data_IF_631994342724
#
_entry.id   IF_631994342724
#
_cell.length_a   1.000
_cell.length_b   1.000
_cell.length_c   1.000
_cell.angle_alpha   90.00
_cell.angle_beta   90.00
_cell.angle_gamma   90.00
#
_symmetry.space_group_name_H-M   'P 1'
#
loop_
_entity.id
_entity.type
_entity.pdbx_description
1 polymer ?
#
# COMPACT_ATOMS: atom_id res chain seq x y z
N UNK A 1 -5.72 -6.86 -15.26
CA UNK A 1 -6.63 -7.24 -13.96
C UNK A 1 -5.65 -9.15 -14.04
N UNK A 2 -6.07 -9.56 -15.84
CA UNK A 2 -5.83 -10.84 -15.56
C UNK A 2 -4.43 -11.35 -15.34
N UNK A 3 -3.72 -10.71 -15.89
CA UNK A 3 -2.76 -11.03 -14.97
C UNK A 3 -1.71 -11.21 -13.52
N UNK A 4 -2.47 -9.94 -13.11
CA UNK A 4 -2.31 -9.95 -11.34
C UNK A 4 -3.06 -11.41 -10.84
N UNK A 5 -4.01 -11.59 -11.17
CA UNK A 5 -5.11 -12.94 -11.26
C UNK A 5 -4.28 -13.93 -11.11
N UNK A 6 -3.85 -13.97 -12.72
CA UNK A 6 -2.85 -15.55 -12.49
C UNK A 6 -1.65 -15.65 -11.97
N UNK A 7 -0.79 -14.86 -11.14
CA UNK A 7 -0.04 -14.68 -10.28
C UNK A 7 -0.27 -15.25 -9.14
N UNK A 8 -2.02 -14.94 -8.30
CA UNK A 8 -2.47 -14.81 -7.75
C UNK A 8 -3.17 -16.44 -7.77
N UNK A 9 -3.56 -16.74 -8.76
CA UNK A 9 -4.14 -18.36 -8.83
C UNK A 9 -2.84 -19.42 -8.74
N UNK A 10 -1.94 -18.80 -9.73
CA UNK A 10 -0.35 -19.88 -9.45
C UNK A 10 0.24 -19.83 -8.01
N UNK A 11 -0.09 -19.06 -7.18
CA UNK A 11 0.32 -19.21 -6.08
C UNK A 11 -0.22 -19.76 -4.66
N UNK A 12 -1.91 -19.69 -5.16
CA UNK A 12 -2.75 -19.97 -4.27
C UNK A 12 -2.62 -21.97 -4.46
N UNK A 13 -2.18 -22.38 -5.48
CA UNK A 13 -1.86 -23.96 -6.05
C UNK A 13 -0.58 -24.44 -4.55
N UNK A 14 -0.06 -23.53 -4.05
CA UNK A 14 1.06 -23.94 -3.31
C UNK A 14 0.30 -24.43 -2.23
N UNK A 15 -1.14 -24.24 -1.81
CA UNK A 15 -1.88 -23.93 -0.75
C UNK A 15 -1.83 -22.91 0.23
N UNK A 16 -1.20 -21.96 -0.05
CA UNK A 16 -1.76 -20.30 0.72
C UNK A 16 -2.99 -20.14 0.08
N UNK A 17 -3.50 -19.16 0.91
CA UNK A 17 -4.95 -18.70 0.53
C UNK A 17 -4.65 -17.37 0.31
N UNK A 18 -4.02 -16.83 -0.63
CA UNK A 18 -4.29 -15.25 -0.85
C UNK A 18 -5.71 -14.74 -1.79
N UNK A 19 -6.13 -14.13 -1.24
CA UNK A 19 -7.50 -12.51 -2.04
C UNK A 19 -6.54 -11.94 -2.46
N UNK A 20 -6.85 -11.71 -3.64
CA UNK A 20 -6.76 -10.05 -4.35
C UNK A 20 -7.41 -8.83 -4.22
N UNK A 21 -6.99 -7.67 -3.98
CA UNK A 21 -7.53 -6.92 -3.89
C UNK A 21 -6.95 -5.74 -5.03
N UNK A 22 -8.26 -5.61 -6.12
CA UNK A 22 -7.62 -4.04 -6.32
C UNK A 22 -7.74 -2.80 -6.13
N UNK A 23 -6.87 -2.04 -6.42
CA UNK A 23 -7.57 -0.82 -5.51
C UNK A 23 -6.85 0.54 -6.51
N UNK A 24 -7.35 1.52 -6.52
CA UNK A 24 -7.29 2.85 -7.07
C UNK A 24 -7.91 4.17 -5.88
N UNK A 25 -7.22 5.29 -6.01
CA UNK A 25 -7.48 6.21 -4.64
C UNK A 25 -8.43 7.12 -5.52
N UNK A 26 -9.40 8.18 -5.20
CA UNK A 26 -9.63 9.02 -5.45
C UNK A 26 -9.08 10.18 -6.54
N UNK A 27 -7.63 10.46 -6.16
CA UNK A 27 -6.54 10.98 -6.74
C UNK A 27 -6.37 10.11 -8.24
N UNK A 28 -5.81 8.92 -8.34
CA UNK A 28 -5.71 8.41 -9.02
C UNK A 28 -6.90 8.15 -10.24
N UNK A 29 -8.16 8.17 -9.86
CA UNK A 29 -9.30 8.44 -10.83
C UNK A 29 -9.62 9.37 -11.21
N UNK A 30 -9.08 10.84 -10.50
CA UNK A 30 -9.03 12.27 -11.41
C UNK A 30 -7.80 12.07 -12.15
N UNK A 31 -6.53 11.68 -12.22
CA UNK A 31 -5.46 11.52 -13.17
C UNK A 31 -5.77 11.08 -14.55
N UNK A 32 -6.60 9.76 -14.33
CA UNK A 32 -6.69 8.90 -15.17
C UNK A 32 -7.97 8.87 -16.09
N UNK A 33 -8.78 9.97 -15.53
CA UNK A 33 -10.24 9.66 -16.02
C UNK A 33 -11.25 8.66 -16.33
N UNK A 34 -10.83 7.96 -14.64
CA UNK A 34 -11.90 6.83 -14.50
C UNK A 34 -12.96 6.86 -13.65
N UNK A 35 -13.84 6.00 -13.36
CA UNK A 35 -14.49 6.18 -12.24
C UNK A 35 -13.90 4.82 -11.60
N UNK A 36 -14.66 4.60 -10.13
CA UNK A 36 -14.86 3.25 -9.30
C UNK A 36 -15.49 2.29 -9.84
N UNK A 37 -16.49 2.45 -10.42
CA UNK A 37 -17.38 1.22 -11.29
C UNK A 37 -15.96 0.75 -12.17
N UNK A 38 -15.28 0.82 -12.78
CA UNK A 38 -14.28 0.66 -14.09
C UNK A 38 -13.65 0.01 -13.36
N UNK A 39 -12.66 0.02 -12.12
CA UNK A 39 -12.13 -0.83 -11.41
C UNK A 39 -12.42 -2.29 -10.99
N UNK A 40 -14.32 -1.60 -10.41
CA UNK A 40 -15.16 -3.08 -10.42
C UNK A 40 -15.27 -3.83 -11.66
N UNK A 41 -15.51 -3.36 -12.23
CA UNK A 41 -15.76 -3.93 -14.14
C UNK A 41 -14.36 -4.89 -14.32
N UNK A 42 -13.45 -4.08 -14.07
CA UNK A 42 -12.16 -4.85 -14.21
C UNK A 42 -11.70 -6.10 -13.73
N UNK A 43 -11.82 -5.90 -12.17
CA UNK A 43 -11.69 -6.90 -11.40
C UNK A 43 -12.71 -8.38 -11.65
N UNK A 44 -14.28 -8.12 -11.77
CA UNK A 44 -15.10 -8.95 -12.20
C UNK A 44 -15.13 -9.67 -13.64
N UNK A 45 -14.33 -8.78 -14.95
CA UNK A 45 -14.07 -9.61 -15.79
C UNK A 45 -12.43 -10.01 -15.89
N UNK A 46 -11.47 -10.33 -14.95
CA UNK A 46 -10.71 -10.97 -14.94
C UNK A 46 -11.16 -12.18 -13.82
N UNK A 47 -11.66 -12.28 -12.95
CA UNK A 47 -12.88 -13.24 -12.54
C UNK A 47 -13.10 -14.14 -12.97
N UNK A 48 -13.76 -13.72 -14.19
CA UNK A 48 -14.57 -14.59 -15.23
C UNK A 48 -14.10 -15.13 -16.23
N UNK A 49 -12.99 -14.45 -16.65
CA UNK A 49 -11.95 -15.13 -17.21
C UNK A 49 -11.33 -16.03 -17.00
N UNK A 50 -10.78 -15.99 -15.85
CA UNK A 50 -10.30 -17.04 -14.98
C UNK A 50 -10.98 -18.56 -14.72
N UNK A 51 -11.70 -17.90 -14.50
CA UNK A 51 -13.30 -18.73 -13.89
C UNK A 51 -12.63 -19.08 -12.54
N UNK A 52 -12.54 -17.92 -12.02
CA UNK A 52 -11.39 -17.75 -10.40
C UNK A 52 -13.42 -17.91 -8.97
N UNK A 53 -13.16 -18.84 -8.70
CA UNK A 53 -14.27 -19.15 -6.97
C UNK A 53 -13.18 -18.59 -6.14
N UNK A 54 -12.59 -18.10 -5.16
CA UNK A 54 -11.63 -17.50 -4.23
C UNK A 54 -12.23 -16.02 -4.04
N UNK A 55 -12.02 -15.69 -3.06
CA UNK A 55 -12.73 -14.45 -2.46
C UNK A 55 -11.85 -13.76 -3.20
N UNK A 56 -12.17 -11.90 -3.92
CA UNK A 56 -11.79 -11.09 -4.52
C UNK A 56 -11.91 -9.56 -4.04
N UNK A 57 -11.58 -8.41 -3.79
CA UNK A 57 -11.96 -7.08 -3.34
C UNK A 57 -11.94 -6.00 -4.45
N UNK A 58 -12.22 -4.88 -3.91
CA UNK A 58 -11.87 -3.63 -4.70
C UNK A 58 -11.77 -3.24 -3.43
N UNK A 59 -10.92 -1.87 -3.51
CA UNK A 59 -10.49 -1.22 -2.53
C UNK A 59 -11.00 0.07 -2.49
N UNK A 60 -11.42 0.93 -1.96
CA UNK A 60 -11.82 2.51 -2.02
C UNK A 60 -10.49 3.11 -1.28
N UNK A 61 -9.19 3.17 -2.25
CA UNK A 61 -8.21 3.07 -1.48
C UNK A 61 -7.59 4.80 -0.74
N UNK A 62 -7.37 5.19 0.31
CA UNK A 62 -7.18 6.43 0.65
C UNK A 62 -7.99 7.11 0.77
N UNK A 63 -9.49 6.67 1.44
CA UNK A 63 -10.73 7.62 1.42
C UNK A 63 -10.94 8.29 2.45
N UNK A 64 -11.49 9.52 2.88
CA UNK A 64 -11.81 10.09 3.97
C UNK A 64 -13.77 10.71 3.06
N UNK A 65 -14.05 10.90 4.30
CA UNK A 65 -15.65 12.16 4.12
C UNK A 65 -16.08 12.43 3.18
N UNK A 66 -15.38 13.18 2.39
CA UNK A 66 -15.07 14.08 1.27
C UNK A 66 -14.86 13.25 -0.12
N UNK A 67 -13.92 11.80 0.19
CA UNK A 67 -14.21 10.93 -1.31
C UNK A 67 -14.76 9.96 -1.24
N UNK A 68 -15.32 9.28 0.01
CA UNK A 68 -16.29 8.03 0.05
C UNK A 68 -17.13 7.57 -0.49
N UNK A 69 -18.06 8.82 -1.09
CA UNK A 69 -19.23 8.58 -1.78
C UNK A 69 -19.20 8.10 -3.24
N UNK A 70 -18.51 8.03 -3.95
CA UNK A 70 -18.27 7.49 -4.99
C UNK A 70 -17.87 6.17 -5.15
N UNK A 71 -17.50 5.57 -4.46
CA UNK A 71 -17.11 4.40 -4.08
C UNK A 71 -18.07 3.18 -3.14
N UNK A 72 -18.63 3.81 -2.90
CA UNK A 72 -19.92 3.21 -2.19
C UNK A 72 -20.67 1.74 -2.42
N UNK A 73 -21.07 1.80 -3.93
CA UNK A 73 -21.40 1.65 -4.75
C UNK A 73 -20.51 0.64 -5.16
N UNK A 74 -19.22 0.12 -5.18
CA UNK A 74 -18.58 -0.82 -6.05
C UNK A 74 -17.56 -1.46 -5.25
N UNK A 75 -16.86 -0.72 -4.17
CA UNK A 75 -15.81 -1.04 -2.94
C UNK A 75 -16.72 -2.02 -2.44
N UNK A 76 -15.96 -3.10 -2.11
CA UNK A 76 -16.35 -3.91 -0.83
C UNK A 76 -15.32 -3.66 -0.04
N UNK A 77 -14.09 -3.20 -0.08
CA UNK A 77 -13.07 -2.84 1.28
C UNK A 77 -12.61 -0.90 0.56
N UNK A 78 -12.40 -0.34 2.27
CA UNK A 78 -12.41 0.13 2.10
C UNK A 78 -11.13 0.79 3.13
N UNK A 79 -10.02 1.40 2.82
CA UNK A 79 -8.60 2.71 3.31
C UNK A 79 -9.22 3.18 3.58
N UNK A 80 -9.74 3.45 5.42
CA UNK A 80 -9.72 4.70 5.82
C UNK A 80 -8.63 5.57 6.10
N UNK A 81 -8.28 6.52 5.21
CA UNK A 81 -6.62 7.25 5.64
C UNK A 81 -7.30 8.26 6.64
N UNK A 82 -6.73 8.57 7.74
CA UNK A 82 -6.82 9.26 8.82
C UNK A 82 -5.08 9.96 9.25
N UNK A 83 -4.57 9.93 8.52
CA UNK A 83 -3.05 10.75 8.53
C UNK A 83 -3.05 12.31 8.72
N UNK A 84 -4.19 12.66 8.45
CA UNK A 84 -3.82 14.16 8.62
C UNK A 84 -4.87 14.74 9.96
N UNK A 85 -5.19 13.40 10.25
CA UNK A 85 -5.76 13.81 11.89
C UNK A 85 -5.08 13.52 12.58
N UNK A 86 -3.76 13.15 12.66
CA UNK A 86 -2.91 12.63 13.48
C UNK A 86 -2.14 14.40 13.82
N UNK A 87 -2.03 14.33 15.38
CA UNK A 87 -1.61 15.84 15.73
C UNK A 87 -2.69 16.64 15.78
N UNK A 88 -3.79 16.46 15.46
CA UNK A 88 -4.68 17.38 15.38
C UNK A 88 -5.48 17.37 17.39
N UNK A 89 -5.67 18.58 17.65
CA UNK A 89 -6.16 18.71 19.15
C UNK A 89 -7.59 18.06 19.08
N UNK A 90 -7.72 17.20 20.14
CA UNK A 90 -9.04 17.04 21.02
C UNK A 90 -9.40 17.07 21.95
N UNK A 91 -10.78 17.44 22.59
CA UNK A 91 -11.58 17.62 23.97
C UNK A 91 -10.84 17.24 24.91
N UNK A 92 -10.25 18.41 25.39
CA UNK A 92 -9.38 18.02 26.85
C UNK A 92 -9.96 16.78 27.48
N UNK A 93 -11.67 16.90 28.09
CA UNK A 93 -12.44 16.09 28.35
C UNK A 93 -12.23 14.67 27.68
N UNK A 94 -12.12 14.75 26.68
CA UNK A 94 -12.10 13.12 25.71
C UNK A 94 -10.78 12.53 26.27
N UNK A 95 -9.07 13.59 26.22
CA UNK A 95 -7.83 12.67 26.51
C UNK A 95 -7.94 12.19 28.22
N UNK A 96 -8.68 13.05 29.21
CA UNK A 96 -8.69 12.79 29.87
C UNK A 96 -9.52 11.21 30.71
N UNK A 97 -10.70 11.35 29.40
CA UNK A 97 -11.30 9.98 29.86
C UNK A 97 -11.08 8.69 29.37
N UNK A 98 -9.99 9.29 27.98
CA UNK A 98 -9.06 8.34 27.51
C UNK A 98 -8.12 7.79 28.30
N UNK A 99 -7.38 8.70 29.00
CA UNK A 99 -6.53 8.59 30.18
C UNK A 99 -6.84 7.55 31.27
N UNK A 100 -8.21 7.71 31.75
CA UNK A 100 -8.90 7.09 33.13
C UNK A 100 -9.15 5.65 32.85
N UNK A 101 -9.40 5.51 31.09
CA UNK A 101 -9.60 4.65 30.75
C UNK A 101 -8.66 3.20 30.99
N UNK A 102 -7.57 4.16 30.58
CA UNK A 102 -6.08 3.22 30.56
C UNK A 102 -5.95 2.80 31.73
N UNK A 103 -5.98 3.03 33.02
CA UNK A 103 -5.15 3.23 34.01
C UNK A 103 -4.79 2.23 34.59
N UNK A 104 -5.18 0.68 33.95
CA UNK A 104 -4.78 -0.54 34.55
C UNK A 104 -3.91 -1.04 33.71
N UNK A 105 -3.33 -0.13 32.84
CA UNK A 105 -1.88 -0.72 31.94
C UNK A 105 -0.72 -0.08 32.65
N UNK A 106 -1.34 1.21 33.68
CA UNK A 106 0.26 1.94 33.94
C UNK A 106 1.24 1.67 34.58
N UNK A 107 2.59 1.66 34.66
CA UNK A 107 3.45 1.09 35.19
C UNK A 107 3.98 -0.01 33.87
N UNK A 108 4.05 -0.90 34.17
CA UNK A 108 4.47 -2.48 33.22
C UNK A 108 3.70 -2.69 32.09
N UNK A 109 3.55 -2.36 31.47
CA UNK A 109 2.60 -3.66 30.30
C UNK A 109 3.63 -4.18 29.30
N UNK A 110 3.58 -5.68 30.01
CA UNK A 110 3.98 -7.08 29.07
C UNK A 110 3.19 -7.57 28.46
N UNK A 111 3.48 -7.41 27.28
CA UNK A 111 3.16 -8.28 25.60
C UNK A 111 3.77 -9.84 25.64
N UNK A 112 2.97 -10.36 25.78
CA UNK A 112 3.06 -11.91 25.45
C UNK A 112 3.75 -12.09 24.16
N UNK A 113 5.03 -12.21 24.23
CA UNK A 113 6.27 -12.35 23.21
C UNK A 113 7.29 -11.70 22.89
N UNK A 114 6.92 -10.06 24.08
CA UNK A 114 8.33 -8.95 23.98
C UNK A 114 8.29 -9.45 24.89
N UNK A 115 9.90 -9.39 24.75
CA UNK A 115 11.13 -9.73 26.36
C UNK A 115 11.17 -8.58 26.74
N UNK A 116 10.72 -7.62 26.73
CA UNK A 116 10.49 -6.24 27.08
C UNK A 116 9.43 -5.49 27.54
N UNK A 117 8.88 -4.84 29.06
CA UNK A 117 7.92 -4.74 29.31
C UNK A 117 7.68 -3.00 28.75
N UNK A 118 6.53 -2.45 28.06
CA UNK A 118 6.52 -1.09 27.40
C UNK A 118 6.00 -0.38 28.98
N UNK A 119 6.88 0.56 29.25
CA UNK A 119 6.95 1.98 30.45
C UNK A 119 5.32 2.68 30.42
N UNK A 120 4.85 2.31 30.98
CA UNK A 120 3.51 3.31 30.65
C UNK A 120 2.78 4.07 31.85
N UNK A 121 3.64 5.42 31.53
CA UNK A 121 2.66 6.67 32.39
C UNK A 121 1.64 7.84 31.62
N UNK A 122 0.75 8.18 32.94
CA UNK A 122 -0.10 9.05 32.20
C UNK A 122 0.46 10.26 31.16
N UNK A 123 1.48 10.46 31.62
CA UNK A 123 2.09 11.59 30.60
C UNK A 123 2.16 10.92 28.99
N UNK A 124 2.73 9.51 29.25
CA UNK A 124 2.92 8.93 27.79
C UNK A 124 1.50 8.68 27.47
N UNK A 125 0.47 8.49 27.97
CA UNK A 125 -1.28 8.03 27.76
C UNK A 125 -1.69 9.60 27.15
N UNK A 126 -1.63 10.28 27.90
CA UNK A 126 -2.17 11.89 26.86
C UNK A 126 -1.31 12.28 25.77
N UNK A 127 0.11 11.77 25.72
CA UNK A 127 0.74 11.72 24.55
C UNK A 127 0.23 11.08 23.35
N UNK A 128 -0.20 10.18 23.59
CA UNK A 128 -0.48 9.36 22.76
C UNK A 128 -2.25 9.47 22.17
N UNK A 129 -3.03 10.02 23.37
CA UNK A 129 -4.15 10.45 23.33
C UNK A 129 -4.02 11.88 22.02
N UNK A 130 -3.42 12.86 22.36
CA UNK A 130 -3.10 14.04 21.97
C UNK A 130 -2.70 13.56 20.62
N UNK A 131 -2.27 12.72 20.31
CA UNK A 131 -1.55 12.20 18.67
C UNK A 131 -2.86 11.54 17.88
N UNK A 132 -3.36 10.70 18.56
CA UNK A 132 -4.42 9.84 17.89
C UNK A 132 -5.85 9.94 18.02
N UNK A 133 -6.29 10.49 19.38
CA UNK A 133 -7.55 10.53 19.48
C UNK A 133 -8.33 11.57 18.02
N UNK A 134 -8.08 12.09 17.62
CA UNK A 134 -9.03 12.75 16.50
C UNK A 134 -8.81 12.01 15.33
N UNK A 135 -7.81 11.30 14.69
CA UNK A 135 -7.85 10.42 13.88
C UNK A 135 -8.65 9.14 14.01
N UNK A 136 -8.90 8.66 15.22
CA UNK A 136 -9.76 7.71 15.71
C UNK A 136 -11.20 7.78 15.27
N UNK A 137 -11.59 8.83 16.11
CA UNK A 137 -12.77 9.44 15.96
C UNK A 137 -12.85 9.12 14.00
N UNK A 138 -12.38 10.22 13.45
CA UNK A 138 -12.42 10.50 12.17
C UNK A 138 -12.37 9.07 11.48
N UNK A 139 -11.64 8.19 11.65
CA UNK A 139 -12.00 6.63 11.41
C UNK A 139 -13.58 5.98 11.39
N UNK A 140 -13.96 6.20 13.13
CA UNK A 140 -15.30 6.22 13.73
C UNK A 140 -16.19 6.76 12.61
N UNK A 141 -15.93 7.91 12.36
CA UNK A 141 -16.66 9.03 11.57
C UNK A 141 -17.34 8.19 9.94
N UNK A 142 -16.33 7.80 9.46
CA UNK A 142 -16.39 7.39 7.85
C UNK A 142 -17.05 5.76 8.12
N UNK A 143 -16.26 5.11 9.50
CA UNK A 143 -16.84 3.47 9.51
C UNK A 143 -18.72 3.65 9.75
N UNK A 144 -18.70 4.51 10.46
CA UNK A 144 -20.26 4.98 10.43
C UNK A 144 -21.13 5.03 9.26
N UNK A 145 -20.38 5.99 8.53
CA UNK A 145 -20.89 6.15 7.45
C UNK A 145 -21.35 5.22 6.21
N UNK A 146 -20.49 3.93 6.33
CA UNK A 146 -19.85 3.26 5.71
C UNK A 146 -21.17 2.36 6.01
N UNK A 147 -21.19 2.37 7.62
CA UNK A 147 -22.20 1.24 7.78
C UNK A 147 -23.22 1.05 7.73
N UNK A 148 -23.63 2.35 7.76
CA UNK A 148 -24.98 3.39 7.33
C UNK A 148 -25.38 3.06 6.11
N UNK A 149 -24.60 3.34 5.24
CA UNK A 149 -24.61 3.26 3.40
C UNK A 149 -24.85 1.66 3.36
N UNK A 150 -23.84 0.09 3.41
CA UNK A 150 -23.62 -0.57 3.02
C UNK A 150 -24.30 -1.78 3.83
N UNK A 151 -24.60 -1.63 5.08
CA UNK A 151 -24.74 -2.38 6.21
C UNK A 151 -23.11 -2.87 7.14
N UNK A 152 -23.65 -3.45 8.24
CA UNK A 152 -22.07 -4.19 8.71
C UNK A 152 -21.75 -5.40 8.38
N UNK A 153 -20.38 -5.57 8.22
CA UNK A 153 -20.17 -7.35 7.47
C UNK A 153 -20.15 -6.98 6.38
N UNK A 154 -20.72 -5.94 5.85
CA UNK A 154 -20.87 -6.01 3.79
C UNK A 154 -19.36 -5.69 3.55
N UNK A 155 -18.31 -5.25 4.25
CA UNK A 155 -17.03 -4.69 3.77
C UNK A 155 -16.01 -4.79 4.48
N UNK A 156 -15.25 -4.45 4.16
CA UNK A 156 -13.51 -4.98 5.12
C UNK A 156 -13.36 -3.04 4.90
N UNK A 157 -12.61 -3.21 6.46
CA UNK A 157 -12.33 -2.14 7.06
C UNK A 157 -10.54 -1.62 7.55
N UNK A 158 -10.10 -1.35 6.52
CA UNK A 158 -8.65 -0.87 6.97
C UNK A 158 -8.61 0.57 7.46
N UNK A 159 -7.41 0.73 8.69
CA UNK A 159 -6.93 1.93 8.81
C UNK A 159 -5.66 2.48 8.77
N UNK A 160 -5.64 3.17 7.64
CA UNK A 160 -4.28 3.71 7.31
C UNK A 160 -3.90 4.93 8.26
N UNK A 161 -2.63 5.04 8.68
CA UNK A 161 -1.63 6.30 9.30
C UNK A 161 -0.51 6.46 8.80
N UNK A 162 -0.46 5.85 7.23
CA UNK A 162 1.08 5.53 7.29
C UNK A 162 1.57 6.73 6.09
N UNK A 163 0.91 7.53 6.14
CA UNK A 163 1.65 8.88 5.60
C UNK A 163 1.61 10.24 5.91
N UNK A 164 2.54 9.95 7.20
CA UNK A 164 3.29 10.82 8.01
C UNK A 164 4.55 10.86 8.53
N UNK A 165 5.10 11.88 8.99
CA UNK A 165 6.40 11.59 9.00
C UNK A 165 7.30 10.53 10.08
N UNK A 166 6.81 10.58 11.26
CA UNK A 166 6.85 10.27 12.68
C UNK A 166 6.02 8.63 12.46
N UNK A 167 7.15 7.74 12.67
CA UNK A 167 6.51 5.99 12.77
C UNK A 167 5.83 6.49 14.17
N UNK A 168 4.64 5.13 14.19
CA UNK A 168 3.83 4.55 15.20
C UNK A 168 5.10 3.74 16.15
N UNK A 169 5.25 3.82 16.98
CA UNK A 169 5.57 2.66 18.17
C UNK A 169 4.51 1.33 18.34
N UNK A 170 5.09 0.58 18.49
CA UNK A 170 4.43 -0.88 19.03
C UNK A 170 3.53 -0.05 20.37
N UNK A 171 3.88 0.33 21.34
CA UNK A 171 2.95 0.84 22.17
C UNK A 171 2.09 2.12 21.73
N UNK A 172 2.57 2.91 20.71
CA UNK A 172 1.34 3.94 20.03
C UNK A 172 0.27 2.76 19.57
N UNK A 173 0.76 1.74 18.54
CA UNK A 173 -0.47 0.86 18.01
C UNK A 173 -1.51 -0.38 18.49
N UNK A 174 -0.71 -0.44 20.35
CA UNK A 174 -1.35 -0.97 20.92
C UNK A 174 -2.74 -0.28 21.38
N UNK A 175 -2.64 1.23 21.71
CA UNK A 175 -3.28 2.11 22.40
C UNK A 175 -4.34 3.01 21.39
N UNK A 176 -3.99 2.95 19.78
CA UNK A 176 -4.31 2.97 19.00
C UNK A 176 -5.87 2.22 18.53
N UNK A 177 -5.49 0.99 19.15
CA UNK A 177 -5.82 -0.26 18.61
C UNK A 177 -7.11 -0.38 20.09
N UNK A 178 -6.93 0.55 21.29
CA UNK A 178 -7.77 0.36 22.04
C UNK A 178 -9.06 1.27 21.82
N UNK A 179 -8.53 2.62 21.17
CA UNK A 179 -9.03 3.77 20.67
C UNK A 179 -10.02 2.89 19.75
N UNK A 180 -9.74 2.78 18.87
CA UNK A 180 -10.99 2.01 17.45
C UNK A 180 -11.53 1.10 18.14
N UNK A 181 -11.48 0.37 18.95
CA UNK A 181 -12.26 -0.72 19.60
C UNK A 181 -13.50 0.08 20.45
N UNK A 182 -12.83 0.82 21.51
CA UNK A 182 -13.55 1.99 22.09
C UNK A 182 -14.77 3.04 21.30
N UNK A 183 -14.05 3.20 19.85
CA UNK A 183 -14.82 3.93 19.34
C UNK A 183 -16.25 2.92 18.11
N UNK A 184 -16.00 1.42 18.68
CA UNK A 184 -16.53 0.51 18.20
C UNK A 184 -16.53 0.89 16.32
N UNK A 185 -14.69 0.66 15.73
CA UNK A 185 -14.19 0.18 14.60
C UNK A 185 -13.68 -1.38 14.08
N UNK A 186 -14.15 -2.12 13.60
CA UNK A 186 -13.78 -2.80 13.64
C UNK A 186 -12.74 -3.16 12.53
N UNK A 187 -12.10 -2.74 12.31
CA UNK A 187 -10.44 -2.74 11.40
C UNK A 187 -10.09 -4.61 11.53
N UNK A 188 -10.20 -4.79 10.24
CA UNK A 188 -9.12 -6.25 9.70
C UNK A 188 -8.13 -6.01 9.44
N UNK A 189 -7.79 -4.77 8.63
CA UNK A 189 -6.16 -4.44 8.42
C UNK A 189 -5.94 -2.91 8.96
N UNK A 190 -4.88 -2.92 9.92
CA UNK A 190 -4.39 -1.41 10.20
C UNK A 190 -2.46 -1.33 9.28
N UNK A 191 -2.45 -0.41 8.78
CA UNK A 191 -1.78 0.66 8.28
C UNK A 191 -0.80 1.27 8.95
N UNK A 192 0.27 0.97 10.13
CA UNK A 192 0.96 2.10 10.55
C UNK A 192 2.12 2.64 9.92
N UNK A 193 2.96 3.68 9.92
CA UNK A 193 3.90 4.31 9.48
C UNK A 193 5.02 3.49 10.18
N UNK A 194 5.92 2.97 9.35
CA UNK A 194 7.06 2.01 10.21
C UNK A 194 8.28 2.81 9.94
N UNK A 195 9.11 2.75 10.46
CA UNK A 195 10.64 3.60 10.78
C UNK A 195 11.38 2.94 9.36
N UNK A 196 12.12 4.09 8.54
CA UNK A 196 12.53 4.49 7.19
C UNK A 196 11.72 4.82 6.22
N UNK A 197 12.19 4.34 4.84
CA UNK A 197 11.49 4.77 4.00
C UNK A 197 11.07 3.99 2.48
N UNK A 198 9.80 4.23 2.59
CA UNK A 198 9.00 3.36 1.63
C UNK A 198 8.72 4.03 0.18
N UNK A 199 9.88 4.51 0.02
CA UNK A 199 10.08 5.79 -1.85
C UNK A 199 9.12 4.75 -3.00
N UNK A 200 8.23 5.20 -3.69
CA UNK A 200 7.91 4.76 -4.74
C UNK A 200 8.68 4.32 -5.69
N UNK A 201 8.52 2.98 -6.15
CA UNK A 201 9.30 2.77 -7.67
C UNK A 201 10.80 1.77 -6.73
N UNK A 202 11.16 1.94 -5.61
CA UNK A 202 12.43 1.33 -5.47
C UNK A 202 12.49 0.88 -4.00
N UNK A 203 13.49 -0.20 -3.29
CA UNK A 203 13.94 -1.11 -2.65
C UNK A 203 13.33 0.27 -1.25
N UNK A 204 13.07 -0.55 0.06
CA UNK A 204 13.01 0.21 0.97
C UNK A 204 14.57 0.66 2.17
N UNK A 205 14.74 1.53 2.57
CA UNK A 205 15.57 2.51 2.70
C UNK A 205 15.32 2.46 4.49
N UNK A 206 16.59 1.73 4.86
CA UNK A 206 16.36 2.26 6.32
C UNK A 206 17.33 1.26 7.25
N UNK A 207 17.08 0.88 8.76
CA UNK A 207 17.77 0.46 9.56
C UNK A 207 16.70 -1.22 9.16
N UNK A 208 17.16 -1.80 8.44
CA UNK A 208 16.63 -3.75 8.43
C UNK A 208 16.06 -4.00 9.43
N UNK A 209 17.62 -4.29 10.23
CA UNK A 209 17.24 -4.56 11.72
C UNK A 209 16.00 -4.12 12.71
N UNK A 210 15.75 -2.83 12.65
CA UNK A 210 14.97 -1.68 13.19
C UNK A 210 13.66 -2.24 12.72
N UNK A 211 13.84 -2.70 11.73
CA UNK A 211 12.09 -2.68 10.88
C UNK A 211 12.06 -3.98 11.09
N UNK A 212 12.51 -5.09 11.42
CA UNK A 212 11.99 -6.46 11.78
C UNK A 212 12.21 -6.77 13.15
N UNK A 213 12.51 -5.76 14.07
CA UNK A 213 12.11 -5.42 15.43
C UNK A 213 10.73 -5.21 15.61
N UNK A 214 10.23 -3.84 14.80
CA UNK A 214 9.17 -3.19 15.22
C UNK A 214 8.03 -3.88 14.27
N UNK A 215 8.38 -4.45 13.15
CA UNK A 215 7.49 -5.60 12.55
C UNK A 215 6.66 -6.80 13.04
N UNK A 216 7.50 -7.40 13.91
CA UNK A 216 7.40 -8.52 14.97
C UNK A 216 6.74 -8.20 15.97
N UNK A 217 7.22 -7.08 16.94
CA UNK A 217 6.76 -6.35 18.22
C UNK A 217 5.00 -6.27 17.76
N UNK A 218 4.92 -5.15 16.89
CA UNK A 218 3.47 -4.67 16.01
C UNK A 218 2.72 -6.33 15.74
N UNK A 219 3.04 -7.43 15.57
CA UNK A 219 2.18 -8.59 15.36
C UNK A 219 1.89 -8.93 16.32
N UNK A 220 2.53 -8.86 17.40
CA UNK A 220 2.54 -9.35 18.79
C UNK A 220 1.81 -8.76 19.50
N UNK A 221 1.37 -7.40 19.35
CA UNK A 221 1.02 -6.09 19.49
C UNK A 221 -0.61 -6.66 19.53
N UNK A 222 -1.19 -6.74 17.77
CA UNK A 222 -2.47 -6.73 17.21
C UNK A 222 -2.35 -8.22 17.97
N UNK A 223 -2.11 -9.43 17.93
CA UNK A 223 -2.31 -10.80 18.38
C UNK A 223 -3.26 -10.70 20.11
N UNK A 224 -2.24 -9.71 20.92
CA UNK A 224 -2.74 -8.88 22.33
C UNK A 224 -4.04 -8.39 22.00
N UNK A 225 -3.99 -7.12 21.03
CA UNK A 225 -5.04 -6.14 21.13
C UNK A 225 -6.45 -6.71 20.67
N UNK A 226 -6.37 -7.61 20.08
CA UNK A 226 -7.41 -8.12 19.75
C UNK A 226 -8.27 -9.09 20.44
N UNK A 227 -7.65 -9.95 21.50
CA UNK A 227 -8.32 -10.33 22.47
C UNK A 227 -8.54 -9.43 23.90
N UNK A 228 -7.65 -8.24 24.10
CA UNK A 228 -7.61 -7.69 25.00
C UNK A 228 -8.70 -6.82 24.73
N UNK A 229 -9.12 -6.09 23.69
CA UNK A 229 -10.42 -5.55 22.96
C UNK A 229 -11.21 -6.15 22.46
N UNK A 230 -11.16 -7.24 22.37
CA UNK A 230 -12.26 -7.79 21.70
C UNK A 230 -12.42 -7.56 19.63
N UNK A 231 -11.17 -6.97 19.37
CA UNK A 231 -11.20 -6.74 17.80
C UNK A 231 -11.39 -8.21 17.16
N UNK A 232 -12.01 -7.77 16.03
CA UNK A 232 -12.26 -8.75 14.69
C UNK A 232 -10.52 -9.62 14.67
N UNK A 233 -10.84 -10.91 15.16
CA UNK A 233 -9.70 -12.32 14.99
C UNK A 233 -8.54 -12.07 14.00
N UNK A 234 -9.54 -11.73 12.46
CA UNK A 234 -8.83 -11.43 11.45
C UNK A 234 -7.88 -10.23 10.76
N UNK A 235 -7.61 -9.92 12.39
CA UNK A 235 -7.10 -7.92 12.37
C UNK A 235 -5.44 -8.40 11.93
N UNK A 236 -4.92 -8.12 11.32
CA UNK A 236 -3.46 -8.02 10.63
C UNK A 236 -2.78 -6.46 10.14
N UNK A 237 -1.84 -6.36 10.36
CA UNK A 237 -0.97 -5.58 9.48
C UNK A 237 -1.36 -5.46 8.04
N UNK A 238 -1.05 -4.43 7.64
CA UNK A 238 -1.33 -3.82 6.38
C UNK A 238 0.11 -3.06 6.10
N UNK A 239 1.20 -3.61 4.83
CA UNK A 239 2.24 -2.39 4.75
C UNK A 239 1.68 -2.26 3.55
N UNK A 240 1.74 -0.54 2.90
CA UNK A 240 1.92 0.02 2.29
C UNK A 240 2.92 0.21 2.08
N UNK A 241 3.79 -0.53 0.99
CA UNK A 241 4.80 -0.95 0.42
C UNK A 241 5.05 0.08 -1.19
N UNK A 242 3.98 0.40 -1.63
CA UNK A 242 4.31 1.41 -2.59
C UNK A 242 5.24 0.97 -3.62
N UNK A 243 5.69 -0.08 -3.87
CA UNK A 243 6.33 -0.94 -5.41
C UNK A 243 7.21 -1.93 -4.28
N UNK A 244 7.91 -2.75 -4.98
CA UNK A 244 8.65 -3.88 -4.91
C UNK A 244 9.88 -3.40 -3.10
N UNK A 245 9.58 -4.37 -2.10
CA UNK A 245 10.33 -3.51 -1.21
C UNK A 245 11.16 -5.12 -0.26
N UNK A 246 12.03 -5.45 -2.00
CA UNK A 246 12.55 -6.66 -1.73
C UNK A 246 13.53 -7.03 -0.84
N UNK A 247 14.15 -6.34 0.11
CA UNK A 247 15.15 -6.05 1.24
C UNK A 247 14.17 -6.26 2.19
N UNK A 248 12.73 -5.90 2.65
CA UNK A 248 12.22 -6.62 4.08
C UNK A 248 11.19 -7.51 3.22
N UNK A 249 10.95 -7.99 2.18
CA UNK A 249 9.76 -9.08 1.88
C UNK A 249 10.22 -10.58 2.96
N UNK A 250 11.40 -10.78 2.51
CA UNK A 250 12.02 -12.03 3.49
C UNK A 250 11.81 -12.37 5.04
N UNK A 251 11.99 -10.67 5.58
CA UNK A 251 11.87 -10.67 6.89
C UNK A 251 10.50 -10.88 7.66
N UNK A 252 9.45 -9.94 6.77
CA UNK A 252 8.07 -9.98 6.87
C UNK A 252 7.64 -12.08 6.79
N UNK A 253 8.24 -12.60 5.82
CA UNK A 253 7.85 -14.21 5.39
C UNK A 253 8.02 -14.59 6.46
N UNK A 254 9.58 -14.49 6.90
CA UNK A 254 9.60 -15.42 8.34
C UNK A 254 8.76 -15.36 9.42
N UNK A 255 8.39 -13.76 9.95
CA UNK A 255 7.60 -13.09 10.84
C UNK A 255 6.29 -13.72 11.16
N UNK A 256 5.66 -13.36 9.79
CA UNK A 256 4.27 -13.87 9.80
C UNK A 256 4.13 -15.69 9.45
N UNK A 257 5.43 -16.17 9.52
CA UNK A 257 5.26 -17.39 9.45
C UNK A 257 5.44 -18.28 10.70
N UNK A 258 6.21 -17.45 11.48
CA UNK A 258 6.78 -17.91 13.15
C UNK A 258 5.78 -18.20 13.94
N UNK A 259 4.85 -16.83 13.65
CA UNK A 259 3.43 -16.72 14.32
C UNK A 259 2.10 -17.07 13.72
N UNK A 260 2.24 -17.63 12.78
CA UNK A 260 1.04 -17.89 11.69
C UNK A 260 0.53 -17.03 11.56
N UNK A 261 0.19 -15.81 11.13
CA UNK A 261 -0.11 -14.59 11.20
C UNK A 261 -0.36 -14.25 9.44
N UNK A 262 -1.69 -13.82 9.45
CA UNK A 262 -1.97 -13.01 7.86
C UNK A 262 -1.17 -11.75 7.54
N UNK A 263 -1.28 -11.12 6.80
CA UNK A 263 -0.32 -10.10 5.91
C UNK A 263 -1.21 -9.17 5.13
N UNK A 264 -1.47 -8.10 4.83
CA UNK A 264 -1.90 -7.24 3.73
C UNK A 264 -1.15 -6.67 2.87
N UNK A 265 -0.53 -6.51 1.56
CA UNK A 265 0.21 -5.63 1.05
C UNK A 265 -0.39 -5.17 0.31
N UNK A 266 0.33 -3.57 0.01
CA UNK A 266 -0.38 -2.90 -1.00
C UNK A 266 0.96 -2.81 -1.71
N UNK A 267 0.67 -2.68 -3.25
CA UNK A 267 1.98 -3.07 -3.94
C UNK A 267 1.53 -1.66 -4.88
N UNK A 268 0.95 -0.73 -4.91
CA UNK A 268 0.51 0.53 -6.19
C UNK A 268 1.64 0.81 -6.82
N UNK A 269 1.12 0.92 -8.00
CA UNK A 269 2.24 1.72 -8.75
C UNK A 269 2.94 0.64 -9.38
N UNK A 270 3.29 -0.88 -8.80
CA UNK A 270 3.67 -1.84 -9.89
C UNK A 270 3.16 -2.27 -10.99
N UNK A 271 2.44 -2.57 -10.69
CA UNK A 271 1.48 -2.81 -12.49
C UNK A 271 1.76 -1.73 -13.31
N UNK A 272 1.39 -0.48 -13.49
CA UNK A 272 1.76 0.79 -14.21
C UNK A 272 3.44 0.08 -15.11
N UNK A 273 4.45 0.04 -13.77
CA UNK A 273 6.08 -0.18 -14.16
C UNK A 273 5.98 -1.33 -14.92
N UNK A 274 5.53 -1.76 -14.56
CA UNK A 274 5.62 -3.41 -15.77
C UNK A 274 4.85 -2.98 -17.20
N UNK A 275 3.62 -2.33 -17.02
CA UNK A 275 2.96 -1.69 -18.54
C UNK A 275 4.23 -1.05 -18.93
N UNK A 276 4.66 -0.21 -18.97
CA UNK A 276 6.02 0.62 -19.41
C UNK A 276 7.01 -0.62 -19.80
N UNK A 277 7.55 -1.26 -18.38
CA UNK A 277 8.60 -2.57 -18.95
C UNK A 277 8.14 -2.86 -20.36
N UNK A 278 6.97 -3.89 -20.56
CA UNK A 278 5.96 -4.48 -21.73
C UNK A 278 6.26 -3.78 -22.77
N UNK A 279 5.52 -2.83 -22.78
CA UNK A 279 5.74 -1.91 -23.71
C UNK A 279 7.34 -1.47 -24.54
N UNK A 280 8.46 -1.45 -23.45
CA UNK A 280 9.49 -1.55 -23.82
C UNK A 280 9.85 -2.68 -24.25
N UNK A 281 9.46 -3.72 -24.01
CA UNK A 281 10.24 -5.00 -24.84
C UNK A 281 9.68 -5.27 -25.76
N UNK A 282 7.77 -5.18 -25.62
CA UNK A 282 7.58 -4.87 -27.42
C UNK A 282 8.26 -4.22 -28.38
N UNK A 283 8.78 -3.50 -28.01
CA UNK A 283 9.41 -2.39 -29.19
C UNK A 283 8.45 -1.77 -30.69
N UNK A 284 9.22 -1.25 -31.24
CA UNK A 284 8.40 -0.35 -32.38
C UNK A 284 7.86 0.84 -31.65
N UNK A 285 6.78 0.99 -31.91
CA UNK A 285 5.45 2.01 -31.56
C UNK A 285 5.66 2.22 -30.27
N UNK A 286 5.42 0.33 -29.22
CA UNK A 286 5.70 0.37 -28.01
C UNK A 286 6.43 1.53 -27.44
N UNK A 287 7.66 0.75 -27.67
CA UNK A 287 8.84 1.13 -27.12
C UNK A 287 9.08 2.61 -27.55
N UNK A 288 8.57 3.55 -28.33
CA UNK A 288 8.94 4.72 -28.44
C UNK A 288 7.73 5.44 -28.13
N UNK A 289 6.41 5.07 -27.73
CA UNK A 289 5.32 5.76 -26.60
C UNK A 289 5.98 5.75 -25.04
N UNK A 290 7.13 4.30 -24.53
CA UNK A 290 7.66 4.37 -23.03
C UNK A 290 8.77 5.70 -23.57
N UNK A 291 9.60 6.02 -24.54
CA UNK A 291 10.32 6.90 -24.47
C UNK A 291 9.69 8.98 -24.85
N UNK A 292 8.68 8.32 -25.26
CA UNK A 292 7.86 9.53 -25.19
C UNK A 292 7.24 10.42 -23.68
N UNK A 293 7.00 8.88 -22.86
CA UNK A 293 6.60 9.00 -21.93
C UNK A 293 7.93 9.94 -20.43
N UNK A 294 8.83 9.27 -20.97
CA UNK A 294 9.89 9.63 -20.11
C UNK A 294 10.30 11.10 -20.53
N UNK A 295 11.00 11.01 -21.81
CA UNK A 295 11.17 12.80 -22.13
C UNK A 295 9.77 13.52 -21.67
N UNK A 296 8.69 13.47 -22.02
CA UNK A 296 7.86 14.10 -20.95
C UNK A 296 7.78 13.97 -19.43
N UNK A 297 8.23 13.52 -19.01
CA UNK A 297 8.26 13.13 -17.39
C UNK A 297 9.32 14.61 -16.94
N UNK A 298 10.71 13.88 -18.07
CA UNK A 298 11.50 14.97 -17.12
C UNK A 298 11.39 16.41 -17.72
N UNK A 299 10.81 17.04 -18.30
CA UNK A 299 10.18 18.60 -18.59
C UNK A 299 9.06 18.57 -17.34
N UNK A 300 8.32 17.47 -17.06
CA UNK A 300 7.71 17.72 -16.29
C UNK A 300 7.70 17.45 -14.66
N UNK A 301 9.08 17.21 -14.49
CA UNK A 301 9.49 16.58 -13.19
C UNK A 301 8.63 17.27 -11.81
N UNK A 302 9.35 18.89 -12.04
CA UNK A 302 8.56 19.19 -10.58
C UNK A 302 7.18 18.91 -9.92
N UNK A 303 6.12 18.95 -11.49
CA UNK A 303 4.75 18.95 -10.79
C UNK A 303 4.38 17.27 -10.93
N UNK A 304 5.05 16.62 -11.46
CA UNK A 304 4.71 14.92 -11.44
C UNK A 304 5.22 14.96 -9.61
N UNK A 305 6.63 15.23 -9.59
CA UNK A 305 6.73 14.79 -8.27
C UNK A 305 6.19 15.28 -7.41
N UNK A 306 5.63 17.08 -7.25
CA UNK A 306 5.07 17.69 -6.18
C UNK A 306 3.95 16.85 -5.04
N UNK A 307 3.10 15.86 -5.73
CA UNK A 307 2.43 15.45 -4.44
C UNK A 307 3.04 14.31 -3.94
N UNK A 308 4.19 13.76 -4.25
CA UNK A 308 5.49 12.59 -3.90
C UNK A 308 6.06 13.05 -3.05
N UNK A 309 6.46 14.16 -2.52
CA UNK A 309 7.42 15.10 -2.11
C UNK A 309 8.09 13.69 -0.97
N UNK A 310 7.05 13.39 -0.17
CA UNK A 310 7.57 12.37 1.33
C UNK A 310 8.31 11.11 0.99
N UNK A 311 7.76 10.86 -0.11
CA UNK A 311 7.56 9.15 -0.99
C UNK A 311 8.34 9.39 -2.54
N UNK A 312 9.31 10.23 -2.62
CA UNK A 312 10.02 10.20 -3.98
C UNK A 312 11.36 10.31 -3.10
N UNK A 313 12.43 10.58 -3.99
CA UNK A 313 14.03 10.77 -3.84
C UNK A 313 15.08 10.76 -5.05
N UNK A 314 14.98 11.67 -5.97
CA UNK A 314 15.49 11.82 -7.27
C UNK A 314 16.34 12.58 -7.30
N UNK A 315 17.63 11.64 -7.56
CA UNK A 315 18.77 12.53 -7.77
C UNK A 315 18.87 12.96 -9.47
N UNK A 316 19.02 14.37 -10.07
CA UNK A 316 18.63 14.67 -11.10
C UNK A 316 19.83 14.64 -12.35
N UNK A 317 21.03 14.27 -11.69
CA UNK A 317 22.42 14.04 -12.16
C UNK A 317 22.58 12.89 -12.37
N UNK A 318 21.81 11.99 -12.25
CA UNK A 318 21.69 10.39 -12.50
C UNK A 318 20.57 10.33 -13.81
N UNK A 319 19.94 11.24 -14.03
CA UNK A 319 19.05 10.58 -15.01
C UNK A 319 19.34 10.77 -16.64
N UNK A 320 19.11 9.85 -17.22
CA UNK A 320 19.99 10.07 -18.59
C UNK A 320 18.80 11.01 -19.37
N UNK A 321 19.82 11.96 -20.52
CA UNK A 321 18.94 12.96 -21.37
C UNK A 321 17.68 12.19 -22.04
N UNK A 322 16.68 12.72 -22.37
CA UNK A 322 15.96 12.38 -23.28
C UNK A 322 16.38 12.02 -24.95
N UNK A 323 17.88 12.66 -25.17
CA UNK A 323 18.74 12.42 -26.13
C UNK A 323 19.26 11.28 -26.22
N UNK A 324 19.55 10.73 -25.17
CA UNK A 324 19.77 9.58 -24.86
C UNK A 324 19.35 8.30 -24.92
N UNK A 325 18.04 8.48 -24.02
CA UNK A 325 16.91 7.30 -23.88
C UNK A 325 16.57 7.59 -25.40
N UNK A 326 16.52 8.79 -26.11
CA UNK A 326 15.39 8.17 -27.60
C UNK A 326 16.64 7.20 -28.55
N UNK A 327 17.84 7.20 -27.62
CA UNK A 327 18.94 5.90 -28.88
C UNK A 327 18.69 4.43 -28.00
N UNK A 328 17.66 4.45 -27.48
CA UNK A 328 17.77 3.08 -26.16
C UNK A 328 17.20 1.89 -27.44
N UNK A 329 17.60 0.81 -27.23
CA UNK A 329 17.10 -0.64 -27.34
C UNK A 329 16.16 -0.83 -26.47
N UNK A 330 14.93 -1.72 -26.85
CA UNK A 330 13.96 -2.36 -25.95
C UNK A 330 14.79 -2.94 -24.97
N UNK A 331 15.99 -3.94 -24.95
CA UNK A 331 16.73 -4.46 -23.56
C UNK A 331 17.13 -3.29 -22.61
N UNK A 332 17.71 -2.17 -23.42
CA UNK A 332 18.52 -1.11 -22.55
C UNK A 332 17.51 -0.81 -21.46
N UNK A 333 15.80 -0.06 -22.32
CA UNK A 333 15.14 0.57 -21.69
C UNK A 333 14.06 0.00 -20.59
N UNK A 334 14.17 -1.51 -20.92
CA UNK A 334 13.35 -2.42 -20.33
C UNK A 334 14.37 -2.49 -18.79
N UNK A 335 15.88 -2.69 -19.29
CA UNK A 335 16.57 -2.97 -17.84
C UNK A 335 16.86 -1.82 -17.59
N UNK A 336 17.06 -0.30 -17.56
CA UNK A 336 16.90 0.43 -16.51
C UNK A 336 15.50 0.64 -16.04
N UNK A 337 14.34 0.42 -15.82
CA UNK A 337 13.37 0.32 -15.99
C UNK A 337 13.20 -0.75 -14.66
N UNK A 338 13.51 -2.04 -14.95
CA UNK A 338 13.38 -3.23 -14.40
C UNK A 338 14.36 -3.27 -13.15
N UNK A 339 13.24 -3.37 -11.88
CA UNK A 339 13.71 -3.15 -10.55
C UNK A 339 14.53 -4.99 -10.09
N UNK A 340 16.02 -5.26 -10.80
CA UNK A 340 16.63 -6.16 -10.71
C UNK A 340 17.97 -5.72 -10.02
N UNK A 341 17.97 -6.21 -8.49
CA UNK A 341 19.14 -5.54 -7.67
C UNK A 341 20.85 -5.84 -8.44
N UNK A 342 21.52 -4.83 -8.92
CA UNK A 342 22.61 -5.38 -9.23
C UNK A 342 22.99 -5.66 -10.61
N UNK A 343 21.78 -5.35 -11.61
CA UNK A 343 21.65 -5.29 -12.94
C UNK A 343 22.39 -3.75 -13.08
N UNK A 344 23.62 -4.01 -14.12
CA UNK A 344 24.58 -2.88 -14.25
C UNK A 344 23.53 -1.50 -15.16
N UNK A 345 22.11 -1.65 -15.80
CA UNK A 345 21.82 -0.68 -16.32
C UNK A 345 20.82 -0.43 -15.55
N UNK A 346 20.31 -1.02 -14.45
CA UNK A 346 19.28 -0.36 -13.45
C UNK A 346 19.25 0.91 -12.99
N UNK A 347 18.39 1.54 -13.05
CA UNK A 347 18.64 2.91 -12.72
C UNK A 347 17.21 3.55 -11.45
N UNK A 348 17.88 3.63 -10.72
CA UNK A 348 16.46 3.87 -9.36
C UNK A 348 16.11 5.73 -9.53
N UNK A 349 16.55 6.30 -10.13
CA UNK A 349 16.07 7.85 -10.29
C UNK A 349 15.00 7.40 -11.74
N UNK A 350 15.62 6.75 -12.73
CA UNK A 350 14.93 6.65 -14.22
C UNK A 350 13.76 6.41 -13.89
N UNK A 351 13.59 4.78 -12.78
CA UNK A 351 12.21 4.37 -12.48
C UNK A 351 11.34 5.12 -11.31
N UNK A 352 12.21 5.92 -10.74
CA UNK A 352 10.87 6.75 -9.85
C UNK A 352 10.61 7.72 -10.36
N UNK A 353 10.82 8.70 -11.83
CA UNK A 353 10.38 9.59 -12.38
C UNK A 353 9.09 8.67 -13.88
N UNK A 354 9.59 7.44 -14.17
CA UNK A 354 8.58 6.95 -14.85
C UNK A 354 7.45 6.33 -13.93
N UNK A 355 7.18 6.42 -12.05
CA UNK A 355 6.44 5.60 -11.26
C UNK A 355 5.55 7.26 -11.56
N UNK A 356 6.19 7.93 -11.53
CA UNK A 356 4.74 9.46 -11.53
C UNK A 356 4.35 9.47 -12.42
N UNK A 357 4.98 9.32 -13.01
CA UNK A 357 4.75 9.21 -14.85
C UNK A 357 3.41 9.17 -15.50
N UNK A 358 2.43 8.55 -15.13
CA UNK A 358 1.47 7.66 -15.22
C UNK A 358 0.20 8.67 -15.89
N UNK A 359 -0.02 9.50 -14.80
CA UNK A 359 -0.79 10.79 -15.62
C UNK A 359 -0.25 11.26 -17.25
N UNK A 360 1.00 11.00 -17.64
CA UNK A 360 1.32 11.57 -19.03
C UNK A 360 0.92 10.16 -19.59
N UNK A 361 0.86 8.87 -19.39
CA UNK A 361 0.21 8.43 -20.32
C UNK A 361 -1.21 8.17 -20.32
N UNK A 362 -2.02 8.13 -19.05
CA UNK A 362 -3.43 8.93 -19.47
C UNK A 362 -3.47 9.71 -20.13
N UNK A 363 -2.95 10.92 -20.13
CA UNK A 363 -3.23 11.71 -21.38
C UNK A 363 -2.60 11.29 -23.27
N UNK A 364 -2.36 9.81 -22.67
CA UNK A 364 -2.33 9.89 -24.51
C UNK A 364 -3.92 9.27 -24.66
N UNK A 365 -4.71 8.82 -24.13
CA UNK A 365 -5.71 8.46 -24.34
C UNK A 365 -6.09 7.00 -25.19
N UNK A 366 -6.49 6.93 -26.26
CA UNK A 366 -6.86 6.21 -27.14
C UNK A 366 -5.55 5.57 -27.77
N UNK A 367 -4.30 6.03 -27.72
CA UNK A 367 -3.14 5.63 -27.98
C UNK A 367 -2.60 5.03 -27.10
N UNK A 368 -2.51 5.03 -26.15
CA UNK A 368 -1.63 4.44 -25.23
C UNK A 368 -2.76 2.92 -24.67
N UNK A 369 -3.99 3.21 -24.56
CA UNK A 369 -4.99 1.57 -24.08
C UNK A 369 -4.64 0.85 -25.60
N UNK A 370 -4.74 1.24 -26.65
CA UNK A 370 -4.53 0.58 -28.22
C UNK A 370 -3.13 -0.22 -27.99
N UNK A 371 -2.52 0.33 -27.48
CA UNK A 371 -0.79 -0.32 -27.41
C UNK A 371 -0.99 -1.03 -26.10
N UNK A 372 -1.86 -1.00 -25.01
CA UNK A 372 -1.71 -2.26 -24.17
C UNK A 372 -2.64 -3.21 -24.66
N UNK A 373 -3.36 -3.27 -25.47
CA UNK A 373 -4.82 -4.19 -25.93
C UNK A 373 -3.48 -4.84 -27.26
N UNK A 374 -3.32 -4.50 -28.35
CA UNK A 374 -2.14 -4.73 -28.74
C UNK A 374 -0.79 -5.38 -28.41
N UNK A 375 0.15 -5.37 -27.12
CA UNK A 375 1.18 -5.81 -26.55
C UNK A 375 0.77 -6.69 -25.34
N UNK A 376 -1.17 -6.91 -25.34
CA UNK A 376 -1.63 -7.96 -23.33
C UNK A 376 -0.68 -8.57 -23.41
N UNK A 377 -0.44 -9.69 -24.47
CA UNK A 377 0.68 -11.11 -23.53
C UNK A 377 1.60 -10.38 -23.18
N UNK A 378 2.88 -9.70 -23.83
CA UNK A 378 4.24 -9.20 -22.99
C UNK A 378 4.02 -8.77 -22.20
N UNK A 379 2.91 -7.62 -21.55
CA UNK A 379 2.78 -6.77 -20.73
C UNK A 379 2.36 -7.72 -19.72
N UNK A 380 0.90 -8.99 -19.87
CA UNK A 380 1.01 -9.31 -19.16
C UNK A 380 1.73 -10.53 -18.53
N UNK A 381 2.66 -10.83 -19.20
CA UNK A 381 3.52 -11.30 -18.80
C UNK A 381 4.84 -11.02 -17.68
N UNK A 382 5.00 -9.62 -17.92
CA UNK A 382 6.05 -9.12 -17.50
C UNK A 382 5.22 -8.79 -15.49
N UNK A 383 3.75 -8.44 -15.62
CA UNK A 383 3.01 -8.40 -14.77
C UNK A 383 3.04 -9.63 -13.97
N UNK A 384 2.50 -10.89 -14.46
CA UNK A 384 2.94 -12.04 -13.67
C UNK A 384 4.16 -12.36 -13.18
N UNK A 385 4.96 -11.80 -14.07
CA UNK A 385 6.36 -12.36 -13.47
C UNK A 385 6.69 -11.53 -12.29
N UNK A 386 6.38 -10.16 -12.53
CA UNK A 386 6.53 -9.11 -11.13
C UNK A 386 5.66 -9.79 -9.63
N UNK A 387 4.35 -9.56 -9.89
CA UNK A 387 3.93 -10.28 -8.72
C UNK A 387 4.02 -11.89 -8.15
N UNK A 388 3.86 -12.70 -9.02
CA UNK A 388 4.25 -13.81 -8.25
C UNK A 388 5.93 -14.21 -8.63
N UNK A 389 7.16 -13.91 -9.28
CA UNK A 389 8.17 -14.14 -8.77
C UNK A 389 8.98 -13.47 -7.97
N UNK A 390 8.75 -11.95 -7.88
CA UNK A 390 9.16 -10.87 -7.13
C UNK A 390 8.84 -10.60 -5.75
N UNK A 391 7.50 -10.60 -6.11
CA UNK A 391 6.55 -10.25 -5.04
C UNK A 391 6.60 -11.08 -3.99
N UNK A 392 5.26 -12.67 -4.51
CA UNK A 392 4.59 -13.75 -3.75
C UNK A 392 5.59 -14.10 -3.36
N UNK A 393 6.65 -15.25 -4.41
CA UNK A 393 7.63 -15.81 -3.45
C UNK A 393 8.52 -15.45 -2.15
N UNK A 394 8.88 -14.01 -2.39
CA UNK A 394 9.32 -13.36 -1.34
C UNK A 394 8.79 -13.23 -0.41
N UNK A 395 7.47 -12.84 -0.42
CA UNK A 395 6.82 -12.66 1.00
C UNK A 395 6.12 -14.01 1.71
N UNK A 396 6.72 -15.11 0.89
CA UNK A 396 5.86 -16.37 1.42
C UNK A 396 6.86 -17.54 1.39
N UNK A 397 8.63 -17.33 0.91
CA UNK A 397 9.41 -17.72 1.00
C UNK A 397 8.80 -19.32 0.18
N UNK A 398 8.52 -19.13 -0.93
CA UNK A 398 8.40 -20.24 -2.38
C UNK A 398 9.58 -20.52 -2.82
#
# INVERSE_FOLDING_TARGET
>A
GVAQLRAIVKVNKTGLDISPVWNKSNREHIYVHSHPADVRKEADAAVAALGFSGKYFVDADHINLGTVAPFVETADFFTLDVASFIGKESPAEEVEAFVSSCKKYLGHLSIPGINHPFEVSEELLRSIAGKFLAATQQASEIYQYLKTAKGEGNFITEVSMDEVETPQTPVDLFFILKMLADKGVPAQTIAPKFTGRFNKGVDYKGNVEQFAKEFEEDVLVIDYAVKEFGLPAELKLSVHSGSDKFTIYPIMAGIIQKYGKGLHVKTAGTTWLEEVIGLAVAGGDALEAAKDIYARALVQKTELCAPYADVIEIDDSKLPSATEVAGWSSEKFANTLRHIPGHPDYNANFRQLIHVGYKLAADMGKTYTDLLEKHADVIGSCVEENIYDRHLKRLFSL
#
